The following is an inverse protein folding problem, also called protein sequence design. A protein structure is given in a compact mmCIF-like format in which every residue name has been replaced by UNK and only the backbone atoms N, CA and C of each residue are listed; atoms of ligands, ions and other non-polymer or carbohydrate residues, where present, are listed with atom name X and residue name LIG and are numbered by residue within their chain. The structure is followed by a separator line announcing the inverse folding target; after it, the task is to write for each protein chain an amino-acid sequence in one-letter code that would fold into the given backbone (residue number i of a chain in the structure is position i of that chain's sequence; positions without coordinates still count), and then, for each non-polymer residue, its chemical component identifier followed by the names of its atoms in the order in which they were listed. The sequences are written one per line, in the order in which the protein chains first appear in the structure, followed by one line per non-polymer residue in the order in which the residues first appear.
data_IF_347344820044
#
_entry.id   IF_347344820044
#
_cell.length_a   1.000
_cell.length_b   1.000
_cell.length_c   1.000
_cell.angle_alpha   90.00
_cell.angle_beta   90.00
_cell.angle_gamma   90.00
#
_symmetry.space_group_name_H-M   'P 1'
#
loop_
_entity.id
_entity.type
_entity.pdbx_description
1 polymer ?
#
# COMPACT_ATOMS: atom_id res chain seq x y z
N UNK A 1 5.31 16.19 11.84
CA UNK A 1 5.43 15.40 9.92
C UNK A 1 4.78 16.01 9.17
N UNK A 2 5.11 15.71 8.29
CA UNK A 2 4.64 16.21 7.04
C UNK A 2 4.62 15.10 6.34
N UNK A 3 2.95 14.94 5.69
CA UNK A 3 2.37 13.73 4.82
C UNK A 3 2.25 14.43 3.24
N UNK A 4 2.77 13.71 2.69
CA UNK A 4 2.46 14.27 1.19
C UNK A 4 1.47 12.83 0.83
N UNK A 5 0.18 13.43 -0.05
CA UNK A 5 -0.79 11.89 -0.71
C UNK A 5 -0.44 12.46 -2.38
N UNK A 6 0.53 11.71 -2.72
CA UNK A 6 1.11 11.27 -3.80
C UNK A 6 0.07 10.10 -5.12
N UNK A 7 -0.94 10.49 -6.15
CA UNK A 7 -1.60 9.43 -6.66
C UNK A 7 -0.55 9.25 -8.25
N UNK A 8 0.06 8.08 -8.43
CA UNK A 8 0.74 7.75 -9.54
C UNK A 8 -0.77 7.21 -10.41
N UNK A 9 0.47 6.92 -11.88
CA UNK A 9 -0.67 6.97 -13.07
C UNK A 9 0.25 5.93 -13.48
N UNK A 10 -0.10 5.37 -14.58
CA UNK A 10 0.46 4.37 -15.47
C UNK A 10 1.58 3.27 -14.49
N UNK A 11 0.34 2.95 -13.74
CA UNK A 11 0.57 1.65 -12.73
C UNK A 11 0.46 0.39 -13.78
N UNK A 12 -0.44 0.08 -14.24
CA UNK A 12 -1.02 -1.23 -14.44
C UNK A 12 -0.93 -1.22 -16.46
N UNK A 13 0.24 -0.81 -16.92
CA UNK A 13 0.74 -0.49 -18.59
C UNK A 13 1.47 -1.59 -18.48
N UNK A 14 1.80 -2.51 -17.84
CA UNK A 14 2.87 -3.71 -18.37
C UNK A 14 2.16 -5.02 -19.54
N UNK A 15 1.40 -4.35 -19.84
CA UNK A 15 0.24 -5.77 -21.09
C UNK A 15 0.88 -4.96 -21.95
N UNK A 16 0.68 -3.74 -21.89
CA UNK A 16 0.59 -3.16 -23.27
C UNK A 16 2.29 -2.86 -23.82
N UNK A 17 1.89 -3.16 -24.88
CA UNK A 17 3.51 -3.19 -25.90
C UNK A 17 4.05 -2.51 -26.12
N UNK A 18 5.58 -2.40 -25.44
CA UNK A 18 6.27 -1.57 -25.27
C UNK A 18 6.36 -0.33 -23.85
N UNK A 19 5.60 -1.13 -23.34
CA UNK A 19 5.05 -0.20 -22.00
C UNK A 19 5.52 -0.83 -20.73
N UNK A 20 5.79 -0.18 -19.27
CA UNK A 20 6.52 -1.52 -17.96
C UNK A 20 5.43 -0.89 -17.57
N UNK A 21 5.34 -2.01 -16.32
CA UNK A 21 4.81 -1.40 -15.17
C UNK A 21 5.32 -0.52 -14.15
N UNK A 22 4.13 0.22 -13.78
CA UNK A 22 4.70 1.39 -12.67
C UNK A 22 5.63 2.94 -12.80
N UNK A 23 4.91 3.16 -14.18
CA UNK A 23 5.68 4.16 -14.81
C UNK A 23 5.84 5.27 -14.23
N UNK A 24 4.26 5.48 -13.26
CA UNK A 24 4.15 7.18 -12.70
C UNK A 24 5.26 6.99 -11.65
N UNK A 25 5.42 6.12 -10.53
CA UNK A 25 5.98 5.89 -9.65
C UNK A 25 7.73 6.01 -10.05
N UNK A 26 8.08 5.18 -11.17
CA UNK A 26 9.26 5.67 -11.42
C UNK A 26 9.99 6.93 -11.72
N UNK A 27 9.10 7.40 -12.71
CA UNK A 27 9.08 8.95 -13.52
C UNK A 27 9.40 9.94 -12.01
N UNK A 28 7.73 9.55 -11.14
CA UNK A 28 8.66 10.69 -9.95
C UNK A 28 9.75 10.36 -9.45
N UNK A 29 10.31 8.97 -8.94
CA UNK A 29 11.37 8.75 -8.34
C UNK A 29 12.36 9.62 -8.99
N UNK A 30 12.64 9.37 -10.63
CA UNK A 30 13.66 9.67 -11.35
C UNK A 30 13.53 11.65 -11.64
N UNK A 31 12.61 11.83 -10.87
CA UNK A 31 12.40 13.53 -11.45
C UNK A 31 12.35 14.44 -9.63
N UNK A 32 11.74 13.43 -8.42
CA UNK A 32 12.23 13.95 -7.91
C UNK A 32 13.23 14.12 -6.40
N UNK A 33 13.89 14.57 -6.35
CA UNK A 33 14.99 14.24 -4.78
C UNK A 33 14.36 14.26 -3.86
N UNK A 34 13.02 13.89 -3.51
CA UNK A 34 12.79 13.62 -1.91
C UNK A 34 13.01 12.09 -1.47
N UNK A 35 13.62 12.66 -0.12
CA UNK A 35 13.58 11.63 0.99
C UNK A 35 12.68 11.14 2.01
N UNK A 36 11.65 10.61 1.71
CA UNK A 36 10.80 10.43 2.82
C UNK A 36 11.62 9.31 4.03
N UNK A 37 10.82 9.80 5.21
CA UNK A 37 11.19 9.03 6.39
C UNK A 37 10.38 7.60 6.12
N UNK A 38 9.13 7.38 5.43
CA UNK A 38 8.54 6.19 5.16
C UNK A 38 8.05 6.22 3.35
N UNK A 39 7.35 5.24 3.02
CA UNK A 39 6.80 5.41 1.55
C UNK A 39 5.20 4.30 1.99
N UNK A 40 4.45 4.33 1.95
CA UNK A 40 3.31 3.70 2.17
C UNK A 40 2.12 3.33 0.97
N UNK A 41 2.51 2.66 -0.13
CA UNK A 41 1.16 2.27 -1.04
C UNK A 41 0.12 1.76 0.13
N UNK A 42 -0.99 2.20 -0.92
CA UNK A 42 -2.24 1.62 -0.42
C UNK A 42 -2.99 1.49 -1.91
N UNK A 43 -3.33 0.20 -1.72
CA UNK A 43 -3.84 -0.44 -3.13
C UNK A 43 -4.99 -1.50 -3.19
N UNK A 44 -6.01 -1.55 -3.70
CA UNK A 44 -6.41 -2.51 -3.82
C UNK A 44 -7.77 -2.78 -2.58
N UNK A 45 -7.31 -1.76 -1.56
CA UNK A 45 -7.94 -1.39 0.08
C UNK A 45 -9.93 -1.83 0.25
N UNK A 46 -10.33 -2.11 -0.96
CA UNK A 46 -12.02 -1.53 -1.01
C UNK A 46 -12.80 -2.84 -0.67
N UNK A 47 -11.73 -4.27 -0.96
CA UNK A 47 -12.65 -4.98 -1.11
C UNK A 47 -13.71 -5.67 0.48
N UNK A 48 -15.49 -5.82 0.36
CA UNK A 48 -15.59 -5.88 1.31
C UNK A 48 -15.55 -7.55 2.02
N UNK A 49 -14.45 -8.09 1.68
CA UNK A 49 -13.78 -9.69 2.39
C UNK A 49 -12.34 -8.91 2.44
N UNK A 50 -12.03 -7.85 3.28
CA UNK A 50 -10.40 -7.30 2.71
C UNK A 50 -9.66 -8.12 3.87
N UNK A 51 -8.75 -8.76 2.99
CA UNK A 51 -7.67 -9.74 3.51
C UNK A 51 -6.01 -9.31 3.00
N UNK A 52 -5.62 -9.10 4.04
CA UNK A 52 -4.43 -7.71 3.55
C UNK A 52 -3.30 -8.56 4.72
N UNK A 53 -2.49 -9.17 3.24
CA UNK A 53 -0.88 -10.23 3.86
C UNK A 53 0.22 -9.08 3.71
N UNK A 54 1.25 -9.63 4.67
CA UNK A 54 2.13 -8.89 4.19
C UNK A 54 2.89 -9.75 3.19
N UNK A 55 3.23 -8.17 2.73
CA UNK A 55 4.08 -8.77 0.94
C UNK A 55 5.45 -8.80 1.25
N UNK A 56 5.67 -9.23 0.39
CA UNK A 56 7.61 -10.12 0.95
C UNK A 56 8.83 -9.44 0.63
N UNK A 57 8.71 -7.80 -0.59
CA UNK A 57 9.80 -7.20 -0.67
C UNK A 57 9.35 -5.83 -0.01
N UNK A 58 8.27 -5.88 0.50
CA UNK A 58 7.67 -4.47 1.65
C UNK A 58 9.00 -4.51 2.67
N UNK A 59 9.47 -3.20 3.22
CA UNK A 59 10.18 -3.18 4.36
C UNK A 59 9.23 -3.58 5.98
N UNK A 60 10.16 -4.44 6.35
CA UNK A 60 9.90 -5.35 7.44
C UNK A 60 9.51 -4.60 9.02
N UNK A 61 10.23 -3.47 8.68
CA UNK A 61 9.96 -2.96 10.46
C UNK A 61 8.88 -2.06 9.97
N UNK A 62 8.84 -1.20 8.60
CA UNK A 62 7.58 -0.22 8.73
C UNK A 62 6.46 -1.18 8.38
N UNK A 63 6.30 -2.51 8.20
CA UNK A 63 5.14 -3.53 8.33
C UNK A 63 4.59 -3.67 9.63
N UNK A 64 5.89 -4.20 10.46
CA UNK A 64 5.50 -4.55 11.50
C UNK A 64 4.98 -3.51 12.52
N UNK A 65 5.08 -2.21 12.14
CA UNK A 65 4.66 -1.20 13.04
C UNK A 65 3.12 -0.90 12.63
N UNK A 66 3.11 -0.91 11.53
CA UNK A 66 1.61 -0.73 10.75
C UNK A 66 0.41 -1.69 11.38
N UNK A 67 0.91 -2.90 10.83
CA UNK A 67 0.24 -4.01 11.53
C UNK A 67 0.14 -4.16 13.02
N UNK A 68 0.97 -3.71 14.10
CA UNK A 68 0.84 -3.60 15.61
C UNK A 68 -0.31 -2.50 15.57
N UNK A 69 -0.68 -1.25 14.80
CA UNK A 69 -1.12 -0.33 14.78
C UNK A 69 -2.82 -0.78 14.39
N UNK A 70 -2.95 -1.55 13.36
CA UNK A 70 -4.18 -2.06 12.87
C UNK A 70 -4.40 -3.32 13.81
N UNK A 71 -3.70 -4.17 14.78
CA UNK A 71 -4.26 -4.87 15.18
C UNK A 71 -4.52 -4.21 16.96
N UNK A 72 -3.77 -3.06 17.39
CA UNK A 72 -4.26 -2.33 18.30
C UNK A 72 -5.75 -1.93 17.94
N UNK A 73 -5.76 -1.70 17.29
CA UNK A 73 -7.63 -0.54 16.79
C UNK A 73 -9.06 -2.04 16.68
N UNK A 74 -8.18 -3.26 16.43
CA UNK A 74 -8.80 -4.38 16.69
C UNK A 74 -8.82 -4.82 14.86
N UNK A 75 -8.07 -4.34 13.96
CA UNK A 75 -8.17 -4.43 12.55
C UNK A 75 -7.03 -6.14 12.13
N UNK A 76 -7.12 -6.87 13.08
CA UNK A 76 -5.84 -8.35 13.01
C UNK A 76 -6.21 -8.59 12.41
N UNK A 77 -7.88 -9.31 12.32
CA UNK A 77 -8.32 -10.12 11.33
C UNK A 77 -8.80 -9.51 9.68
N UNK A 78 -8.32 -8.38 9.54
CA UNK A 78 -8.36 -7.79 8.00
C UNK A 78 -6.42 -7.16 7.71
N UNK A 79 -5.26 -7.21 8.43
CA UNK A 79 -4.10 -6.80 8.58
C UNK A 79 -3.85 -8.28 8.82
N UNK A 80 -3.20 -9.39 8.13
CA UNK A 80 -2.89 -10.87 8.31
C UNK A 80 -1.76 -10.68 8.52
N UNK A 81 -0.62 -10.95 10.08
CA UNK A 81 0.33 -11.22 9.85
C UNK A 81 1.23 -12.55 9.42
N UNK A 82 0.97 -13.07 8.13
CA UNK A 82 1.42 -13.72 7.42
C UNK A 82 2.30 -13.30 6.43
N UNK A 83 3.27 -14.03 5.87
CA UNK A 83 3.97 -13.21 4.56
C UNK A 83 3.29 -14.13 3.35
N UNK A 84 2.55 -13.37 2.43
CA UNK A 84 2.12 -14.35 1.02
C UNK A 84 2.20 -14.01 0.02
N UNK A 85 2.40 -12.86 -0.33
CA UNK A 85 2.89 -12.33 -1.93
C UNK A 85 4.10 -12.03 -2.28
N UNK A 86 4.73 -11.45 -3.20
CA UNK A 86 5.93 -10.87 -3.70
C UNK A 86 5.14 -10.21 -4.76
N UNK A 87 5.28 -8.95 -4.92
CA UNK A 87 4.30 -8.25 -5.76
C UNK A 87 5.50 -6.46 -6.19
N UNK A 88 5.65 -6.43 -7.73
CA UNK A 88 6.44 -5.27 -8.32
C UNK A 88 4.93 -4.42 -8.10
N UNK A 89 4.91 -3.39 -7.11
CA UNK A 89 4.19 -1.91 -7.11
C UNK A 89 4.82 -1.01 -7.49
N UNK A 90 3.85 0.23 -6.98
CA UNK A 90 4.56 1.43 -6.73
C UNK A 90 5.22 1.41 -5.57
N UNK A 91 5.58 1.05 -5.14
CA UNK A 91 6.64 0.88 -3.54
C UNK A 91 7.99 0.34 -3.90
N UNK A 92 8.03 -0.32 -5.14
CA UNK A 92 9.56 -0.81 -5.89
C UNK A 92 10.47 0.37 -5.99
N UNK A 93 10.27 1.47 -6.96
CA UNK A 93 11.51 1.84 -6.92
C UNK A 93 11.57 2.66 -5.86
N UNK A 94 11.30 3.16 -4.78
CA UNK A 94 11.38 3.71 -3.50
C UNK A 94 12.35 2.73 -2.61
N UNK A 95 12.29 1.25 -2.44
CA UNK A 95 13.00 0.32 -2.13
C UNK A 95 14.29 0.35 -3.07
N UNK A 96 14.50 0.27 -4.35
CA UNK A 96 15.31 0.16 -4.94
C UNK A 96 16.17 1.81 -4.64
N UNK A 97 15.37 2.57 -4.47
CA UNK A 97 16.57 4.00 -3.51
C UNK A 97 16.76 4.23 -2.68
N UNK A 98 16.66 2.97 -1.77
CA UNK A 98 17.05 2.58 0.03
C UNK A 98 16.21 3.27 0.59
N UNK A 99 15.02 3.56 0.63
CA UNK A 99 13.91 4.07 1.07
C UNK A 99 12.66 3.30 1.42
N UNK A 100 12.18 3.27 3.38
CA UNK A 100 11.67 2.05 3.65
C UNK A 100 10.82 1.97 3.10
N UNK A 101 9.89 1.15 2.48
CA UNK A 101 8.75 1.77 1.35
C UNK A 101 7.57 0.31 1.86
N UNK A 102 6.42 0.34 1.78
CA UNK A 102 5.47 -0.92 1.95
C UNK A 102 4.00 -1.05 0.76
N UNK A 103 3.85 -2.32 0.57
CA UNK A 103 2.70 -2.16 0.10
C UNK A 103 1.26 -2.61 0.89
N UNK A 104 0.57 -2.05 1.31
CA UNK A 104 -0.77 -2.31 1.78
C UNK A 104 -1.89 -2.63 0.63
N UNK A 105 -1.59 -3.52 -0.22
CA UNK A 105 -2.90 -4.26 -0.45
C UNK A 105 -3.65 -5.58 -0.58
N UNK A 106 -4.74 -5.79 -0.46
CA UNK A 106 -5.82 -7.34 -0.64
C UNK A 106 -5.32 -7.67 -2.66
N UNK A 107 -4.40 -8.50 -2.57
CA UNK A 107 -4.13 -9.53 -3.64
C UNK A 107 -4.74 -10.38 -3.47
N UNK A 108 -5.86 -11.09 -2.74
CA UNK A 108 -7.05 -12.39 -2.71
C UNK A 108 -8.32 -10.87 -3.52
N UNK A 109 -8.01 -10.56 -3.45
CA UNK A 109 -9.40 -9.46 -4.61
C UNK A 109 -10.07 -10.19 -5.82
N UNK A 110 -10.87 -11.61 -5.74
CA UNK A 110 -11.18 -12.05 -6.64
C UNK A 110 -11.43 -11.33 -8.08
N UNK A 111 -12.35 -10.68 -8.05
CA UNK A 111 -12.77 -9.45 -8.86
C UNK A 111 -12.00 -8.49 -9.73
N UNK A 112 -10.59 -8.56 -9.39
CA UNK A 112 -9.20 -7.95 -10.03
C UNK A 112 -9.09 -8.00 -11.22
N UNK A 113 -8.86 -7.04 -12.09
CA UNK A 113 -8.99 -6.64 -13.89
C UNK A 113 -10.27 -7.73 -14.84
N UNK A 114 -11.37 -7.64 -13.98
CA UNK A 114 -12.53 -8.24 -14.60
C UNK A 114 -13.53 -6.94 -14.70
N UNK A 115 -14.54 -7.30 -15.34
CA UNK A 115 -15.64 -6.77 -16.17
C UNK A 115 -16.99 -6.73 -14.58
N UNK A 116 -16.62 -7.57 -13.94
CA UNK A 116 -17.14 -7.67 -12.50
C UNK A 116 -16.82 -7.31 -11.37
N UNK A 117 -15.68 -6.47 -11.70
CA UNK A 117 -15.37 -5.26 -10.43
C UNK A 117 -15.95 -3.93 -10.31
N UNK A 118 -17.04 -3.83 -9.68
CA UNK A 118 -18.22 -3.19 -9.44
C UNK A 118 -18.26 -2.59 -8.14
N UNK A 119 -18.98 -0.93 -7.75
CA UNK A 119 -19.01 -0.53 -6.93
C UNK A 119 -19.25 -1.57 -5.49
N UNK A 120 -20.53 -2.24 -6.10
CA UNK A 120 -20.95 -3.43 -4.91
C UNK A 120 -19.85 -4.26 -4.03
N UNK A 121 -19.04 -4.58 -5.14
CA UNK A 121 -17.63 -5.57 -4.14
C UNK A 121 -17.07 -4.43 -3.16
N UNK A 122 -17.03 -3.07 -2.89
CA UNK A 122 -16.66 -2.16 -2.37
C UNK A 122 -16.88 -2.16 -0.55
N UNK A 123 -16.23 -1.54 0.44
CA UNK A 123 -16.93 -1.99 1.56
C UNK A 123 -16.39 -0.33 1.98
N UNK A 124 -17.30 0.57 2.58
CA UNK A 124 -16.84 1.39 3.82
C UNK A 124 -15.93 0.65 5.24
N UNK A 125 -16.79 0.15 5.18
CA UNK A 125 -15.80 -0.48 6.35
C UNK A 125 -13.86 -1.11 6.61
N UNK A 126 -14.14 -1.63 5.12
CA UNK A 126 -13.02 -2.02 4.28
C UNK A 126 -11.91 -0.56 4.47
N UNK A 127 -11.99 0.28 3.73
CA UNK A 127 -11.50 1.51 4.06
C UNK A 127 -11.45 2.40 5.08
N UNK A 128 -12.04 2.25 5.76
CA UNK A 128 -12.13 2.50 7.46
C UNK A 128 -11.20 2.11 8.17
N UNK A 129 -11.23 0.55 7.80
CA UNK A 129 -9.93 0.39 8.84
C UNK A 129 -8.32 0.50 8.41
N UNK A 130 -8.46 0.78 7.08
CA UNK A 130 -7.10 1.02 6.26
C UNK A 130 -6.67 2.49 6.98
N UNK A 131 -7.67 3.48 6.22
CA UNK A 131 -7.57 4.67 6.98
C UNK A 131 -7.43 5.12 8.63
N UNK A 132 -8.03 4.30 8.97
CA UNK A 132 -7.76 4.75 10.65
C UNK A 132 -6.45 4.30 10.69
N UNK A 133 -6.20 3.03 10.46
CA UNK A 133 -4.87 2.57 10.93
C UNK A 133 -3.67 3.29 10.39
N UNK A 134 -4.09 3.63 9.20
CA UNK A 134 -2.30 4.48 8.76
C UNK A 134 -2.99 6.27 9.53
N UNK A 135 -3.57 6.49 9.49
CA UNK A 135 -4.11 8.19 10.47
C UNK A 135 -3.87 7.87 12.06
N UNK A 136 -3.62 6.79 12.26
CA UNK A 136 -3.15 6.46 14.08
C UNK A 136 -1.70 6.48 13.76
N UNK A 137 -1.07 5.29 12.71
CA UNK A 137 0.26 5.36 12.97
C UNK A 137 1.22 6.49 12.39
N UNK A 138 0.24 7.66 11.80
CA UNK A 138 1.15 9.02 11.38
C UNK A 138 1.13 9.60 12.62
N UNK A 139 -0.33 9.43 13.42
CA UNK A 139 -0.44 10.20 15.00
C UNK A 139 0.51 9.81 15.63
N UNK A 140 1.06 8.44 16.30
CA UNK A 140 1.93 8.46 16.56
C UNK A 140 3.30 8.67 16.42
N UNK A 141 3.51 8.43 15.41
CA UNK A 141 5.33 9.55 14.15
C UNK A 141 5.40 10.78 14.53
N UNK A 142 4.45 11.20 14.83
CA UNK A 142 4.00 13.22 15.23
C UNK A 142 4.88 13.59 16.35
N UNK A 143 3.97 12.65 17.48
CA UNK A 143 4.79 12.87 18.82
C UNK A 143 5.75 12.46 19.18
N UNK A 144 6.75 11.54 18.30
CA UNK A 144 8.32 11.12 18.65
C UNK A 144 9.00 12.37 18.42
N UNK A 145 8.79 13.17 17.42
CA UNK A 145 9.83 14.15 17.34
C UNK A 145 9.25 15.84 17.84
#
# INVERSE_FOLDING_TARGET
VNVWLVFFDAEDNGRIEGWDWILGSREFMANNPVQPQAVVIVDMIGDADLNIYKERNSDPALMDEIWSVAGSLGYGDRFISEYKYSIIDDHTPFLEAGIPAIDIIDFDYPYWHTAADTPDKVSAQSLEAVGKTLWTWIAQRSDQN
#
